data_IF_242737734315
#
_entry.id   IF_242737734315
#
_cell.length_a   1.000
_cell.length_b   1.000
_cell.length_c   1.000
_cell.angle_alpha   90.00
_cell.angle_beta   90.00
_cell.angle_gamma   90.00
#
_symmetry.space_group_name_H-M   'P 1'
#
loop_
_entity.id
_entity.type
_entity.pdbx_description
1 polymer ?
#
# COMPACT_ATOMS: atom_id res chain seq x y z
N UNK A 1 0.03 18.63 11.20
CA UNK A 1 -0.37 17.46 10.99
C UNK A 1 -0.18 16.53 9.82
N UNK A 2 0.07 15.31 9.64
CA UNK A 2 0.02 14.38 8.62
C UNK A 2 -1.28 14.59 7.89
N UNK A 3 -1.59 14.82 6.59
CA UNK A 3 -2.48 15.28 5.97
C UNK A 3 -3.22 13.25 5.57
N UNK A 4 -2.74 12.25 5.99
CA UNK A 4 -2.68 11.30 6.29
C UNK A 4 -2.65 10.55 7.29
N UNK A 5 -3.80 9.55 7.83
CA UNK A 5 -3.65 8.96 8.83
C UNK A 5 -3.81 7.20 8.35
N UNK A 6 -2.95 6.34 9.21
CA UNK A 6 -2.70 5.31 9.03
C UNK A 6 -4.49 4.89 9.68
N UNK A 7 -4.63 3.79 8.75
CA UNK A 7 -6.16 2.89 9.14
C UNK A 7 -5.73 1.56 9.56
N UNK A 8 -6.73 0.59 9.85
CA UNK A 8 -6.53 -0.83 10.02
C UNK A 8 -6.87 -0.89 8.25
N UNK A 9 -5.76 -1.60 7.59
CA UNK A 9 -5.85 -1.71 6.38
C UNK A 9 -5.25 -3.49 6.24
N UNK A 10 -5.23 -3.89 4.95
CA UNK A 10 -4.63 -5.44 4.62
C UNK A 10 -3.68 -5.35 3.63
N UNK A 11 -2.72 -6.04 3.19
CA UNK A 11 -2.23 -6.67 2.62
C UNK A 11 -2.22 -7.94 2.09
N UNK A 12 -2.88 -8.70 0.95
CA UNK A 12 -3.30 -10.16 0.79
C UNK A 12 -4.30 -10.52 1.97
N UNK A 13 -3.46 -11.35 2.70
CA UNK A 13 -4.20 -12.07 4.07
C UNK A 13 -3.28 -11.77 5.28
N UNK A 14 -2.67 -10.47 5.29
CA UNK A 14 -1.82 -9.77 6.31
C UNK A 14 -2.50 -8.47 6.46
N UNK A 15 -2.89 -8.75 8.14
CA UNK A 15 -3.31 -7.97 8.84
C UNK A 15 -2.33 -7.09 9.13
N UNK A 16 -2.62 -5.73 9.26
CA UNK A 16 -2.26 -4.43 9.42
C UNK A 16 -2.41 -3.18 9.65
N UNK A 17 -1.80 -1.84 9.34
CA UNK A 17 -2.16 -0.49 9.32
C UNK A 17 -1.82 0.11 7.93
N UNK A 18 -2.25 0.90 7.32
CA UNK A 18 -1.77 1.40 6.37
C UNK A 18 -2.94 2.21 5.46
N UNK A 19 -2.38 3.02 4.03
CA UNK A 19 -2.97 3.71 3.60
C UNK A 19 -2.39 3.76 1.94
N UNK A 20 -3.59 4.28 1.41
CA UNK A 20 -3.11 4.79 -0.27
C UNK A 20 -3.33 6.28 -0.49
N UNK A 21 -2.65 6.73 -1.09
CA UNK A 21 -3.45 7.96 -1.82
C UNK A 21 -3.25 8.45 -3.50
N UNK A 22 -3.84 8.83 -4.20
CA UNK A 22 -4.35 9.19 -5.85
C UNK A 22 -2.69 10.23 -6.08
N UNK A 23 -1.50 9.84 -6.88
CA UNK A 23 -1.20 10.74 -7.94
C UNK A 23 -1.20 10.19 -8.93
N UNK A 24 -1.48 11.84 -9.67
CA UNK A 24 -1.83 12.19 -11.26
C UNK A 24 -0.42 12.02 -12.08
N UNK A 25 -0.09 11.04 -12.87
CA UNK A 25 0.71 10.90 -13.75
C UNK A 25 0.24 11.30 -15.46
N UNK A 26 1.54 11.60 -16.41
CA UNK A 26 1.41 11.24 -17.56
C UNK A 26 0.37 10.39 -18.15
N UNK A 27 0.26 9.20 -17.47
CA UNK A 27 0.26 7.76 -18.24
C UNK A 27 -1.62 7.86 -17.22
N UNK A 28 -2.29 8.60 -16.68
CA UNK A 28 -3.37 8.41 -15.90
C UNK A 28 -3.42 8.25 -14.60
N UNK A 29 -4.30 7.74 -13.42
CA UNK A 29 -4.37 7.51 -12.49
C UNK A 29 -3.19 6.66 -11.90
N UNK A 30 -2.15 7.19 -11.13
CA UNK A 30 -1.63 5.96 -10.04
C UNK A 30 -1.92 5.96 -8.73
N UNK A 31 -1.99 5.22 -8.21
CA UNK A 31 -1.94 4.64 -6.78
C UNK A 31 0.09 4.71 -5.83
N UNK A 32 -0.31 5.33 -4.93
CA UNK A 32 1.34 4.90 -4.05
C UNK A 32 0.17 4.72 -2.51
N UNK A 33 1.07 3.97 -1.63
CA UNK A 33 0.87 3.95 -0.11
C UNK A 33 1.90 3.04 0.46
N UNK A 34 1.62 3.22 1.62
CA UNK A 34 2.34 2.41 3.01
C UNK A 34 1.21 1.18 3.12
N UNK A 35 2.06 0.22 3.61
CA UNK A 35 1.24 -0.55 4.42
C UNK A 35 2.72 -1.16 5.33
N UNK A 36 2.08 -1.42 7.31
CA UNK A 36 2.34 -1.56 8.10
C UNK A 36 2.30 -3.49 8.37
N UNK A 37 3.02 -3.95 8.68
CA UNK A 37 2.66 -5.31 8.93
C UNK A 37 3.87 -6.12 10.00
N UNK A 38 3.35 -7.03 10.77
CA UNK A 38 4.17 -7.71 11.58
C UNK A 38 5.10 -8.78 10.85
N UNK A 39 4.76 -9.68 9.57
CA UNK A 39 4.89 -10.54 9.25
C UNK A 39 6.06 -10.32 8.14
N UNK A 40 7.15 -10.16 8.55
CA UNK A 40 8.64 -9.96 7.41
C UNK A 40 8.66 -10.54 6.08
N UNK A 41 8.74 -11.67 6.38
CA UNK A 41 8.99 -12.79 5.30
C UNK A 41 8.02 -12.87 4.53
N UNK A 42 7.05 -12.17 4.11
CA UNK A 42 5.67 -12.41 3.66
C UNK A 42 5.79 -10.83 2.96
N UNK A 43 6.30 -9.89 3.45
CA UNK A 43 6.44 -9.03 2.84
C UNK A 43 7.72 -8.75 1.94
N UNK A 44 8.85 -9.37 2.07
CA UNK A 44 9.99 -9.51 1.86
C UNK A 44 9.72 -10.03 -0.01
N UNK A 45 8.61 -11.50 -0.20
CA UNK A 45 8.19 -12.33 -0.60
C UNK A 45 7.71 -11.25 -1.99
N UNK A 46 6.96 -10.51 -1.25
CA UNK A 46 6.16 -9.82 -2.13
C UNK A 46 6.95 -8.45 -2.98
N UNK A 47 7.89 -7.81 -2.23
CA UNK A 47 8.79 -7.05 -3.05
C UNK A 47 9.54 -7.88 -3.81
N UNK A 48 10.14 -8.94 -4.02
CA UNK A 48 10.96 -9.48 -4.75
C UNK A 48 10.28 -9.86 -6.66
N UNK A 49 8.39 -9.42 -6.26
CA UNK A 49 8.26 -9.67 -7.17
C UNK A 49 7.42 -11.35 -7.52
N UNK A 50 7.25 -12.26 -6.97
CA UNK A 50 7.20 -13.71 -7.10
C UNK A 50 5.66 -13.71 -6.76
N UNK A 51 5.06 -12.95 -6.20
CA UNK A 51 3.57 -12.59 -5.94
C UNK A 51 2.78 -11.24 -6.04
N UNK A 52 1.73 -11.41 -6.54
CA UNK A 52 0.71 -10.65 -7.04
C UNK A 52 0.45 -10.04 -5.91
N UNK A 53 0.54 -8.90 -5.13
CA UNK A 53 -0.04 -7.86 -3.90
C UNK A 53 -1.00 -7.61 -3.88
N UNK A 54 -1.87 -7.72 -3.28
CA UNK A 54 -3.86 -6.75 -3.39
C UNK A 54 -3.54 -6.21 -2.04
N UNK A 55 -3.24 -4.81 -1.65
CA UNK A 55 -3.61 -3.70 -0.91
C UNK A 55 -5.72 -3.67 -0.29
N UNK A 56 -5.69 -3.93 0.37
CA UNK A 56 -7.26 -3.33 1.22
C UNK A 56 -7.34 -2.15 2.03
N UNK A 57 -7.59 -1.26 2.07
CA UNK A 57 -7.79 -0.13 3.01
C UNK A 57 -8.23 1.33 2.64
N UNK A 58 -7.89 2.25 3.00
CA UNK A 58 -8.03 3.62 2.71
C UNK A 58 -7.11 4.13 1.60
N UNK A 59 -7.99 4.63 1.17
CA UNK A 59 -7.35 5.07 -0.51
C UNK A 59 -7.66 7.07 -0.42
N UNK A 60 -7.26 7.56 -0.08
CA UNK A 60 -6.85 8.80 -0.27
C UNK A 60 -6.92 9.94 -1.35
N UNK A 61 -8.43 10.03 -2.29
CA UNK A 61 -8.47 10.96 -3.78
C UNK A 61 -8.58 12.24 -3.45
N UNK A 62 -7.09 13.17 -3.46
CA UNK A 62 -7.12 14.65 -3.41
C UNK A 62 -7.78 14.84 -1.75
N UNK A 63 -9.57 15.16 -1.25
CA UNK A 63 -9.85 15.24 -0.12
C UNK A 63 -11.21 14.10 0.50
N UNK A 64 -10.87 13.02 -0.27
CA UNK A 64 -12.28 12.01 -0.22
C UNK A 64 -11.53 10.55 0.41
N UNK A 65 -11.68 10.21 1.59
CA UNK A 65 -11.29 8.80 1.88
C UNK A 65 -12.47 7.81 1.76
N UNK A 66 -11.73 6.80 1.09
CA UNK A 66 -12.44 6.00 0.17
C UNK A 66 -11.95 4.38 0.49
N UNK A 67 -12.70 3.06 0.48
CA UNK A 67 -11.93 2.30 1.22
C UNK A 67 -11.83 1.58 -0.11
N UNK A 68 -11.00 0.79 -0.29
CA UNK A 68 -10.83 0.41 -1.85
C UNK A 68 -10.24 -1.24 -2.02
N UNK A 69 -10.24 -2.17 -2.57
CA UNK A 69 -8.82 -2.77 -3.09
C UNK A 69 -8.68 -3.24 -4.17
N UNK A 70 -7.25 -3.49 -4.32
CA UNK A 70 -6.52 -3.32 -5.54
C UNK A 70 -5.09 -3.86 -5.86
N UNK A 71 -4.78 -4.10 -6.83
CA UNK A 71 -3.32 -4.91 -6.82
C UNK A 71 -2.18 -3.91 -6.64
N UNK A 72 -1.25 -4.29 -6.41
CA UNK A 72 -0.31 -3.10 -5.76
C UNK A 72 1.24 -3.86 -5.86
N UNK A 73 2.44 -3.17 -6.60
CA UNK A 73 3.52 -3.90 -6.87
C UNK A 73 4.27 -2.78 -5.79
N UNK A 74 5.27 -3.80 -4.75
CA UNK A 74 5.56 -3.29 -3.19
C UNK A 74 6.84 -3.06 -4.14
N UNK A 75 7.40 -1.98 -3.69
CA UNK A 75 8.87 -1.26 -4.38
C UNK A 75 9.63 -1.01 -3.47
N UNK A 76 10.13 -0.71 -2.12
CA UNK A 76 10.87 -0.92 -1.45
C UNK A 76 10.16 -1.66 0.26
N UNK A 77 10.87 -2.17 0.83
CA UNK A 77 10.35 -2.78 2.36
C UNK A 77 11.90 -1.94 3.23
N UNK A 78 11.13 -1.12 4.41
CA UNK A 78 12.09 -1.07 5.42
C UNK A 78 11.05 -1.42 6.79
N UNK A 79 12.60 -2.51 7.53
CA UNK A 79 12.46 -2.48 8.71
C UNK A 79 12.19 -1.47 9.71
N UNK A 80 11.16 -1.20 10.48
CA UNK A 80 11.18 -0.48 11.71
C UNK A 80 11.08 -1.24 13.00
N UNK A 81 11.17 -0.44 14.18
CA UNK A 81 10.92 -0.87 15.69
C UNK A 81 9.66 -1.76 15.72
N UNK A 82 8.51 -1.37 14.80
CA UNK A 82 7.03 -1.83 15.32
C UNK A 82 6.54 -2.85 14.48
N UNK A 83 7.39 -3.43 13.68
CA UNK A 83 7.26 -4.26 12.39
C UNK A 83 7.64 -3.69 11.08
N UNK A 84 7.24 -4.68 9.53
CA UNK A 84 8.11 -3.67 9.04
C UNK A 84 7.09 -2.97 7.85
N UNK A 85 7.78 -2.12 7.22
CA UNK A 85 7.17 -0.77 6.00
C UNK A 85 6.96 -1.71 4.86
N UNK A 86 6.15 -1.66 4.04
CA UNK A 86 5.86 -1.86 2.42
C UNK A 86 5.81 -1.00 1.79
N UNK A 87 5.86 -0.24 1.10
CA UNK A 87 5.93 0.97 0.47
C UNK A 87 5.51 0.23 -1.13
N UNK A 88 4.74 0.76 -1.47
CA UNK A 88 3.71 0.31 -2.72
C UNK A 88 3.36 1.40 -3.77
N UNK A 89 3.26 1.04 -5.27
CA UNK A 89 2.59 1.56 -6.15
C UNK A 89 1.56 0.80 -6.98
N UNK A 90 0.36 1.45 -7.32
CA UNK A 90 -0.52 0.87 -8.17
C UNK A 90 -0.88 1.55 -9.44
N UNK A 91 -1.04 0.82 -10.62
CA UNK A 91 -1.32 2.03 -12.02
C UNK A 91 -2.67 1.35 -12.27
N UNK A 92 -3.56 2.12 -12.32
CA UNK A 92 -5.04 2.43 -12.96
C UNK A 92 -4.94 2.13 -14.49
N UNK A 93 -4.65 0.76 -15.08
CA UNK A 93 -4.52 0.62 -16.66
C UNK A 93 -5.83 1.25 -16.83
N UNK A 94 -5.93 2.09 -17.99
CA UNK A 94 -6.98 2.47 -18.56
C UNK A 94 -8.06 1.40 -19.43
#
# INVERSE_FOLDING_TARGET
MSLYDLHDASLNDMDGEGFAYSEKTVYGKAYKGVFFGDDEEEIELLADGEEDATFEGILYDRSREREKSFSVEVTDVVSTPSGERADFVATEKP
#
